data_IF_554172227191
#
_entry.id   IF_554172227191
#
_cell.length_a   1.000
_cell.length_b   1.000
_cell.length_c   1.000
_cell.angle_alpha   90.00
_cell.angle_beta   90.00
_cell.angle_gamma   90.00
#
_symmetry.space_group_name_H-M   'P 1'
#
loop_
_entity.id
_entity.type
_entity.pdbx_description
1 polymer ?
#
# COMPACT_ATOMS: atom_id res chain seq x y z
N UNK A 1 -0.37 -7.40 -22.15
CA UNK A 1 0.58 -7.34 -21.17
C UNK A 1 1.24 -6.18 -20.82
N UNK A 2 1.45 -5.40 -21.99
CA UNK A 2 2.62 -3.74 -21.65
C UNK A 2 1.31 -3.05 -20.74
N UNK A 3 0.17 -2.55 -20.67
CA UNK A 3 -1.05 -2.16 -19.94
C UNK A 3 -0.95 -2.61 -18.39
N UNK A 4 -0.24 -3.62 -17.55
CA UNK A 4 -0.29 -4.29 -16.64
C UNK A 4 1.08 -3.57 -15.90
N UNK A 5 2.09 -3.80 -17.36
CA UNK A 5 3.77 -3.18 -16.84
C UNK A 5 3.71 -1.80 -16.33
N UNK A 6 3.27 -0.72 -17.11
CA UNK A 6 3.70 0.74 -17.10
C UNK A 6 3.01 1.12 -15.12
N UNK A 7 1.78 0.84 -15.03
CA UNK A 7 1.86 1.17 -13.48
C UNK A 7 2.60 0.32 -12.66
N UNK A 8 3.23 -0.92 -12.70
CA UNK A 8 4.90 -1.45 -11.50
C UNK A 8 6.12 -0.78 -12.02
N UNK A 9 6.05 -0.72 -13.27
CA UNK A 9 7.25 0.48 -13.62
C UNK A 9 7.04 1.93 -13.11
N UNK A 10 6.09 2.51 -12.92
CA UNK A 10 5.55 3.69 -12.32
C UNK A 10 5.95 3.66 -10.89
N UNK A 11 5.62 2.89 -10.13
CA UNK A 11 5.55 2.28 -8.97
C UNK A 11 6.92 2.15 -8.66
N UNK A 12 7.62 1.32 -9.36
CA UNK A 12 9.33 1.26 -8.94
C UNK A 12 10.40 2.55 -9.09
N UNK A 13 9.69 3.27 -9.69
CA UNK A 13 10.90 4.89 -10.08
C UNK A 13 10.02 5.71 -8.82
N UNK A 14 8.59 5.99 -7.82
CA UNK A 14 8.02 6.37 -7.37
C UNK A 14 8.42 6.32 -5.78
N UNK A 15 8.57 4.70 -5.81
CA UNK A 15 8.77 4.39 -4.06
C UNK A 15 10.16 4.47 -3.76
N UNK A 16 11.13 4.44 -4.60
CA UNK A 16 12.87 4.90 -4.01
C UNK A 16 12.50 6.41 -3.63
N UNK A 17 11.40 7.59 -4.06
CA UNK A 17 11.52 8.91 -3.15
C UNK A 17 10.31 8.41 -2.04
N UNK A 18 9.47 7.92 -2.15
CA UNK A 18 8.77 7.69 -1.13
C UNK A 18 9.15 6.73 -0.31
N UNK A 19 10.10 5.84 -0.22
CA UNK A 19 10.87 4.66 0.90
C UNK A 19 11.65 5.71 1.48
N UNK A 20 12.76 6.67 0.88
CA UNK A 20 13.75 7.77 1.65
C UNK A 20 12.96 8.74 2.48
N UNK A 21 11.81 9.09 2.06
CA UNK A 21 10.94 10.23 2.72
C UNK A 21 10.19 9.20 4.11
N UNK A 22 9.90 8.05 3.68
CA UNK A 22 9.36 7.44 4.96
C UNK A 22 10.76 6.54 5.76
N UNK A 23 11.98 6.66 5.75
CA UNK A 23 13.52 5.90 6.64
C UNK A 23 13.16 6.78 7.49
N UNK A 24 13.37 8.10 7.44
CA UNK A 24 14.15 8.93 8.61
C UNK A 24 12.85 8.66 10.01
N UNK A 25 11.39 8.89 9.45
CA UNK A 25 10.48 8.77 10.66
C UNK A 25 10.72 7.52 11.19
N UNK A 26 10.42 6.37 10.51
CA UNK A 26 10.43 4.66 10.43
C UNK A 26 11.27 4.56 11.14
N UNK A 27 12.87 4.78 11.15
CA UNK A 27 14.10 4.28 11.58
C UNK A 27 13.90 5.30 13.45
N UNK A 28 13.63 6.39 13.40
CA UNK A 28 13.03 6.59 14.78
C UNK A 28 12.22 6.74 15.14
N UNK A 29 10.93 6.52 14.93
CA UNK A 29 10.06 5.20 15.36
C UNK A 29 10.61 4.07 16.36
N UNK A 30 11.13 3.48 15.19
CA UNK A 30 11.65 1.70 15.67
C UNK A 30 12.38 2.04 16.57
N UNK A 31 13.55 2.86 16.56
CA UNK A 31 14.70 3.21 17.83
C UNK A 31 14.07 3.26 18.82
N UNK A 32 13.11 4.31 19.09
CA UNK A 32 12.66 5.16 20.21
C UNK A 32 11.68 3.90 20.74
N UNK A 33 11.04 3.47 19.96
CA UNK A 33 10.30 2.27 20.78
C UNK A 33 11.00 0.79 21.18
N UNK A 34 11.91 0.21 20.72
CA UNK A 34 12.59 -1.05 20.51
C UNK A 34 14.03 -0.89 20.64
N UNK A 35 14.53 0.44 20.54
CA UNK A 35 15.91 0.33 20.68
C UNK A 35 16.52 0.11 19.66
N UNK A 36 16.26 -0.76 18.38
CA UNK A 36 16.78 -1.20 17.45
C UNK A 36 16.09 -1.09 16.01
N UNK A 37 17.17 -1.59 14.89
CA UNK A 37 16.29 -1.99 13.56
C UNK A 37 16.32 -3.35 13.35
N UNK A 38 15.51 -3.70 13.32
CA UNK A 38 14.77 -5.38 12.47
C UNK A 38 14.69 -5.03 11.19
N UNK A 39 15.75 -5.40 10.28
CA UNK A 39 15.76 -5.46 8.94
C UNK A 39 14.32 -6.28 8.71
N UNK A 40 14.34 -7.26 8.76
CA UNK A 40 13.03 -8.06 8.31
C UNK A 40 11.51 -7.24 8.44
N UNK A 41 11.40 -6.75 9.65
CA UNK A 41 10.10 -5.65 9.87
C UNK A 41 10.53 -4.61 9.12
N UNK A 42 11.31 -4.08 9.16
CA UNK A 42 11.37 -2.57 7.98
C UNK A 42 10.92 -3.05 6.57
N UNK A 43 11.47 -4.90 6.16
CA UNK A 43 11.23 -5.16 4.89
C UNK A 43 9.60 -5.32 4.60
N UNK A 44 8.97 -5.64 5.77
CA UNK A 44 7.71 -6.14 5.52
C UNK A 44 6.55 -5.09 5.43
N UNK A 45 7.42 -3.66 6.31
CA UNK A 45 6.48 -2.45 6.53
C UNK A 45 6.75 -1.91 4.54
N UNK A 46 8.33 -1.87 4.02
CA UNK A 46 8.36 -1.23 2.85
C UNK A 46 7.68 -2.02 1.84
N UNK A 47 7.26 -3.30 1.88
CA UNK A 47 7.02 -4.40 0.81
C UNK A 47 5.43 -3.71 0.95
N UNK A 48 5.36 -3.56 2.15
CA UNK A 48 3.74 -2.54 2.37
C UNK A 48 3.33 -1.41 1.41
N UNK A 49 4.19 -0.45 1.87
CA UNK A 49 4.15 0.84 1.10
C UNK A 49 4.51 0.54 -0.07
N UNK A 50 4.92 -0.37 -0.80
CA UNK A 50 4.99 -0.51 -2.23
C UNK A 50 3.92 -1.15 -2.87
N UNK A 51 3.45 -2.36 -2.36
CA UNK A 51 2.26 -2.50 -2.29
C UNK A 51 0.83 -1.50 -2.66
N UNK A 52 0.92 -0.75 -1.99
CA UNK A 52 -0.04 0.44 -1.55
C UNK A 52 -0.25 1.27 -3.04
N UNK A 53 1.14 1.95 -3.48
CA UNK A 53 1.68 2.71 -4.52
C UNK A 53 1.29 1.66 -5.50
N UNK A 54 1.64 0.21 -6.05
CA UNK A 54 1.33 -0.50 -6.88
C UNK A 54 0.05 -0.95 -6.94
N UNK A 55 -0.75 -0.42 -6.39
CA UNK A 55 -2.35 -1.02 -6.29
C UNK A 55 -2.86 0.13 -6.85
N UNK A 56 -2.58 1.31 -6.42
CA UNK A 56 -3.17 2.92 -6.20
C UNK A 56 -2.85 3.06 -8.27
N UNK A 57 -1.21 2.96 -8.59
CA UNK A 57 -1.25 2.99 -9.92
C UNK A 57 -1.79 2.01 -11.14
N UNK A 58 -2.37 0.63 -10.56
CA UNK A 58 -2.93 0.03 -11.06
C UNK A 58 -4.32 0.19 -11.70
N UNK A 59 -4.79 1.01 -10.44
CA UNK A 59 -5.87 1.38 -10.34
C UNK A 59 -6.51 2.38 -11.41
N UNK A 60 -5.35 3.72 -11.24
CA UNK A 60 -5.17 4.70 -12.17
C UNK A 60 -4.81 4.74 -13.22
N UNK A 61 -3.49 4.20 -13.69
CA UNK A 61 -3.47 3.98 -14.87
C UNK A 61 -3.89 2.90 -15.31
N UNK A 62 -3.51 3.28 -16.92
CA UNK A 62 -3.54 4.40 -17.83
C UNK A 62 -4.37 5.59 -17.48
N UNK A 63 -3.71 6.74 -17.83
CA UNK A 63 -4.31 8.38 -18.04
C UNK A 63 -4.90 8.34 -19.55
N UNK A 64 -5.93 8.37 -20.14
CA UNK A 64 -6.34 8.75 -21.00
C UNK A 64 -5.59 10.26 -21.65
N UNK A 65 -5.35 11.05 -22.90
CA UNK A 65 -5.26 11.94 -23.51
C UNK A 65 -6.38 13.14 -22.94
N UNK A 66 -5.80 14.18 -22.46
CA UNK A 66 -7.00 15.27 -21.55
C UNK A 66 -7.96 16.05 -22.40
N UNK A 67 -7.53 15.79 -23.49
CA UNK A 67 -8.74 16.13 -24.61
C UNK A 67 -9.65 14.90 -25.13
N UNK A 68 -9.35 13.96 -24.69
CA UNK A 68 -10.22 12.87 -25.28
C UNK A 68 -11.03 12.28 -23.78
N UNK A 69 -11.39 13.13 -22.59
CA UNK A 69 -12.21 12.96 -21.87
C UNK A 69 -13.82 13.72 -21.87
N UNK A 70 -14.82 13.58 -22.45
CA UNK A 70 -15.83 14.49 -22.69
C UNK A 70 -16.74 14.13 -21.76
N UNK A 71 -18.40 14.87 -21.24
CA UNK A 71 -19.04 15.32 -20.58
C UNK A 71 -19.74 13.83 -20.11
N UNK A 72 -20.05 13.02 -21.61
CA UNK A 72 -20.59 11.52 -21.71
C UNK A 72 -20.00 10.68 -21.17
N UNK A 73 -18.53 10.57 -20.92
CA UNK A 73 -18.08 9.69 -19.96
C UNK A 73 -18.57 9.60 -18.31
N UNK A 74 -19.59 10.41 -17.87
CA UNK A 74 -19.51 10.43 -16.63
C UNK A 74 -20.52 9.42 -16.59
N UNK A 75 -20.39 8.18 -16.27
CA UNK A 75 -21.37 7.31 -15.69
C UNK A 75 -21.31 6.67 -14.80
N UNK A 76 -22.05 6.78 -13.64
CA UNK A 76 -21.83 5.79 -12.19
C UNK A 76 -22.75 4.43 -12.28
N UNK A 77 -22.49 2.97 -12.44
CA UNK A 77 -22.76 2.22 -12.67
C UNK A 77 -23.09 1.60 -10.94
N UNK A 78 -23.93 1.74 -10.65
CA UNK A 78 -24.70 1.55 -9.43
C UNK A 78 -25.81 0.20 -8.80
N UNK A 79 -25.51 -0.27 -10.20
CA UNK A 79 -26.41 -1.46 -10.00
C UNK A 79 -25.83 -3.00 -8.72
N UNK A 80 -26.06 -3.39 -8.44
CA UNK A 80 -25.00 -4.86 -7.91
C UNK A 80 -25.15 -5.58 -8.82
N UNK A 81 -24.26 -6.20 -8.77
CA UNK A 81 -24.16 -7.49 -9.35
C UNK A 81 -24.03 -7.02 -11.12
N UNK A 82 -24.08 -6.71 -11.68
CA UNK A 82 -24.22 -6.04 -12.78
C UNK A 82 -22.83 -6.31 -13.45
N UNK A 83 -21.70 -6.15 -13.30
CA UNK A 83 -20.75 -7.43 -13.69
C UNK A 83 -20.37 -8.75 -13.68
N UNK A 84 -21.32 -9.33 -12.85
CA UNK A 84 -21.78 -10.97 -12.77
C UNK A 84 -22.62 -11.25 -13.77
N UNK A 85 -23.83 -10.53 -14.08
CA UNK A 85 -24.39 -10.50 -15.28
C UNK A 85 -23.76 -10.34 -16.53
N UNK A 86 -23.19 -9.31 -16.49
CA UNK A 86 -21.74 -9.02 -17.78
C UNK A 86 -20.88 -10.60 -18.27
N UNK A 87 -20.48 -11.06 -17.01
CA UNK A 87 -19.79 -12.42 -16.95
C UNK A 87 -20.79 -13.70 -18.16
N UNK A 88 -22.16 -13.73 -17.21
CA UNK A 88 -22.99 -14.44 -18.00
C UNK A 88 -23.44 -14.36 -19.02
N UNK A 89 -23.50 -13.09 -19.66
CA UNK A 89 -23.94 -12.43 -21.21
C UNK A 89 -23.04 -12.83 -22.21
N UNK A 90 -21.89 -12.78 -21.80
CA UNK A 90 -20.45 -12.15 -23.05
C UNK A 90 -19.84 -13.63 -22.82
N UNK A 91 -19.97 -14.18 -21.77
CA UNK A 91 -19.53 -16.17 -21.67
C UNK A 91 -20.07 -16.97 -22.66
N UNK A 92 -21.41 -16.59 -23.27
CA UNK A 92 -22.32 -17.49 -23.88
C UNK A 92 -22.50 -18.57 -23.02
N UNK A 93 -22.51 -18.60 -21.70
CA UNK A 93 -22.92 -19.86 -20.89
C UNK A 93 -24.39 -20.52 -21.11
N UNK A 94 -24.11 -21.88 -21.38
CA UNK A 94 -25.12 -22.59 -21.37
C UNK A 94 -25.12 -23.23 -20.19
N UNK A 95 -26.20 -22.99 -18.86
CA UNK A 95 -26.30 -23.86 -17.84
C UNK A 95 -26.48 -25.69 -18.18
N UNK A 96 -26.94 -25.74 -19.14
CA UNK A 96 -27.52 -27.52 -19.64
C UNK A 96 -26.19 -27.80 -20.25
N UNK A 97 -25.28 -27.00 -20.65
CA UNK A 97 -24.05 -27.59 -21.39
C UNK A 97 -22.68 -27.52 -20.66
N UNK A 98 -22.15 -28.03 -19.98
CA UNK A 98 -20.97 -27.99 -19.28
C UNK A 98 -19.57 -27.55 -19.97
N UNK A 99 -19.78 -28.04 -21.10
CA UNK A 99 -18.65 -27.43 -22.14
C UNK A 99 -18.58 -26.04 -22.06
N UNK A 100 -19.44 -25.59 -21.94
CA UNK A 100 -19.48 -23.71 -22.40
C UNK A 100 -19.01 -23.25 -21.01
N UNK A 101 -18.36 -23.61 -19.81
CA UNK A 101 -18.65 -22.78 -18.60
C UNK A 101 -16.48 -22.63 -19.12
N UNK A 102 -15.88 -23.18 -19.55
CA UNK A 102 -14.95 -22.63 -19.91
C UNK A 102 -14.78 -21.11 -21.08
N UNK A 103 -15.76 -21.17 -21.35
CA UNK A 103 -15.52 -19.56 -21.67
C UNK A 103 -16.01 -18.94 -21.00
N UNK A 104 -16.10 -18.68 -19.71
CA UNK A 104 -15.47 -18.10 -18.30
C UNK A 104 -14.32 -17.37 -18.81
N UNK A 105 -13.29 -18.50 -19.09
CA UNK A 105 -11.92 -17.50 -19.16
C UNK A 105 -11.38 -17.10 -19.84
N UNK A 106 -12.10 -16.79 -21.00
CA UNK A 106 -12.17 -16.11 -22.30
C UNK A 106 -12.81 -14.54 -21.89
N UNK A 107 -13.68 -14.57 -21.43
CA UNK A 107 -14.35 -13.48 -20.83
C UNK A 107 -13.50 -12.39 -19.92
N UNK A 108 -13.52 -10.89 -20.61
CA UNK A 108 -12.73 -10.56 -20.19
C UNK A 108 -13.31 -9.69 -18.42
N UNK A 109 -14.43 -9.28 -18.12
CA UNK A 109 -15.53 -8.96 -17.05
C UNK A 109 -15.18 -10.26 -16.02
N UNK A 110 -15.07 -11.50 -16.34
CA UNK A 110 -14.78 -12.59 -15.63
C UNK A 110 -13.41 -12.12 -14.64
N UNK A 111 -12.58 -11.45 -15.78
CA UNK A 111 -11.23 -11.28 -15.24
C UNK A 111 -11.17 -10.02 -14.22
N UNK A 112 -11.93 -8.96 -14.97
CA UNK A 112 -12.06 -7.56 -14.18
C UNK A 112 -12.32 -8.25 -12.05
N UNK A 113 -13.55 -8.89 -12.37
CA UNK A 113 -14.08 -9.25 -10.97
C UNK A 113 -12.63 -10.28 -10.15
N UNK A 114 -11.88 -10.95 -10.60
CA UNK A 114 -11.19 -11.69 -10.46
C UNK A 114 -9.76 -10.57 -10.00
N UNK A 115 -9.20 -9.95 -10.89
CA UNK A 115 -7.81 -8.40 -10.47
C UNK A 115 -8.90 -7.99 -9.58
N UNK A 116 -9.93 -7.48 -9.55
CA UNK A 116 -10.66 -6.56 -7.97
C UNK A 116 -10.15 -7.42 -6.67
N UNK A 117 -11.02 -8.69 -6.52
CA UNK A 117 -10.39 -9.17 -5.29
C UNK A 117 -9.42 -9.20 -5.36
N UNK A 118 -8.42 -9.93 -6.51
CA UNK A 118 -6.74 -9.84 -6.25
C UNK A 118 -6.03 -8.80 -6.21
N UNK A 119 -6.77 -7.62 -6.43
CA UNK A 119 -6.13 -6.25 -5.71
C UNK A 119 -5.84 -5.71 -4.16
N UNK A 120 -6.86 -6.25 -3.67
CA UNK A 120 -6.95 -5.54 -2.23
C UNK A 120 -7.05 -7.07 -0.79
N UNK A 121 -6.50 -8.25 -2.12
CA UNK A 121 -6.04 -9.60 -1.10
C UNK A 121 -5.09 -9.30 -0.15
N UNK A 122 -3.66 -8.71 -0.62
CA UNK A 122 -2.82 -8.46 -0.02
C UNK A 122 -3.09 -7.33 0.96
N UNK A 123 -3.84 -6.30 1.08
CA UNK A 123 -3.86 -5.45 2.05
C UNK A 123 -4.94 -5.88 3.61
N UNK A 124 -5.51 -7.10 3.13
CA UNK A 124 -5.81 -7.83 4.22
C UNK A 124 -5.28 -8.66 5.15
N UNK A 125 -3.67 -9.11 3.54
CA UNK A 125 -2.65 -10.01 4.81
C UNK A 125 -2.27 -9.24 5.40
N UNK A 126 -1.57 -7.74 5.26
CA UNK A 126 -0.96 -7.10 6.01
C UNK A 126 -1.74 -6.38 7.12
N UNK A 127 -3.25 -6.21 7.06
CA UNK A 127 -4.01 -5.69 7.96
C UNK A 127 -4.06 -6.93 9.02
N UNK A 128 -4.62 -8.15 8.85
CA UNK A 128 -4.17 -9.01 9.61
C UNK A 128 -3.02 -9.49 10.81
N UNK A 129 -2.12 -9.79 9.79
CA UNK A 129 -0.73 -9.97 10.16
C UNK A 129 0.12 -9.05 10.89
N UNK A 130 0.24 -7.88 10.38
CA UNK A 130 1.08 -7.29 10.86
C UNK A 130 0.77 -6.05 12.18
N UNK A 131 -0.66 -5.25 11.59
CA UNK A 131 -1.65 -4.96 11.88
C UNK A 131 -2.22 -5.06 12.80
N UNK A 132 -2.10 -6.49 13.12
CA UNK A 132 -3.16 -7.14 13.84
C UNK A 132 -4.46 -6.12 14.26
N UNK A 133 -5.28 -6.27 12.73
CA UNK A 133 -6.49 -5.64 12.84
C UNK A 133 -8.01 -6.74 13.06
N UNK A 134 -8.90 -6.52 13.89
CA UNK A 134 -10.36 -7.08 13.69
C UNK A 134 -10.85 -7.04 12.49
N UNK A 135 -11.32 -8.51 12.34
CA UNK A 135 -12.07 -8.47 10.91
C UNK A 135 -13.01 -7.41 10.28
N UNK A 136 -13.74 -6.89 11.48
CA UNK A 136 -14.75 -5.64 10.98
C UNK A 136 -13.85 -4.23 10.69
N UNK A 137 -12.32 -4.25 11.37
CA UNK A 137 -11.49 -3.73 11.19
C UNK A 137 -11.29 -3.25 9.38
N UNK A 138 -10.93 -4.11 9.23
CA UNK A 138 -10.57 -4.95 7.71
C UNK A 138 -11.51 -5.23 6.64
N UNK A 139 -12.83 -4.72 7.12
CA UNK A 139 -13.70 -4.66 6.42
C UNK A 139 -13.98 -3.15 6.05
N UNK A 140 -14.20 -2.62 7.27
CA UNK A 140 -14.45 -0.87 7.13
C UNK A 140 -13.05 -0.05 6.26
N UNK A 141 -11.92 -0.91 6.56
CA UNK A 141 -10.56 -0.06 6.07
C UNK A 141 -10.38 -0.85 4.38
N UNK A 142 -10.91 -2.11 4.07
CA UNK A 142 -10.68 -2.68 2.57
C UNK A 142 -11.57 -1.62 2.00
N UNK A 143 -12.97 -1.09 2.51
CA UNK A 143 -14.00 -0.43 1.65
C UNK A 143 -13.71 0.78 1.91
N UNK A 144 -13.62 1.77 2.48
CA UNK A 144 -12.44 2.69 2.38
C UNK A 144 -11.43 3.13 1.46
N UNK A 145 -10.59 2.45 1.21
CA UNK A 145 -9.40 2.06 0.52
C UNK A 145 -10.29 1.62 -0.93
N UNK A 146 -11.09 0.96 -1.23
CA UNK A 146 -11.68 0.70 -2.50
C UNK A 146 -12.25 1.88 -3.09
N UNK A 147 -13.69 2.37 -2.01
CA UNK A 147 -13.96 3.58 -2.65
C UNK A 147 -12.69 5.07 -2.76
N UNK A 148 -11.66 5.21 -1.84
CA UNK A 148 -10.69 6.16 -2.50
C UNK A 148 -10.45 5.91 -3.66
N UNK A 149 -10.37 4.45 -4.13
CA UNK A 149 -9.95 4.64 -5.72
C UNK A 149 -10.89 5.56 -6.57
N UNK A 150 -12.24 4.42 -6.56
CA UNK A 150 -13.10 5.27 -7.15
C UNK A 150 -13.83 6.87 -7.16
N UNK A 151 -13.52 7.24 -5.89
CA UNK A 151 -13.53 8.72 -5.71
C UNK A 151 -12.39 9.42 -6.04
N UNK A 152 -11.35 9.04 -6.65
CA UNK A 152 -10.26 9.37 -7.16
C UNK A 152 -10.67 9.25 -8.46
N UNK A 153 -11.25 8.59 -9.45
CA UNK A 153 -11.34 7.81 -10.79
C UNK A 153 -12.42 9.09 -11.03
N UNK A 154 -13.73 9.09 -9.96
CA UNK A 154 -14.87 10.04 -10.73
C UNK A 154 -14.75 11.37 -10.24
N UNK A 155 -13.91 11.99 -9.27
CA UNK A 155 -12.83 13.50 -9.67
C UNK A 155 -12.25 13.10 -10.54
N UNK A 156 -12.14 13.07 -11.21
CA UNK A 156 -11.43 13.32 -12.49
C UNK A 156 -9.74 13.62 -12.29
N UNK A 157 -9.30 12.68 -11.12
CA UNK A 157 -7.93 12.35 -10.73
C UNK A 157 -8.25 14.07 -9.95
N UNK A 158 -8.89 14.06 -8.91
CA UNK A 158 -9.04 15.54 -7.95
C UNK A 158 -8.93 17.07 -9.10
N UNK A 159 -9.73 17.11 -10.21
CA UNK A 159 -9.89 18.04 -10.89
C UNK A 159 -9.15 17.85 -12.27
N UNK A 160 -7.66 17.59 -12.23
CA UNK A 160 -6.86 17.39 -13.01
C UNK A 160 -7.75 17.08 -14.50
N UNK A 161 -8.60 16.18 -14.80
CA UNK A 161 -9.71 16.25 -15.66
C UNK A 161 -11.19 16.93 -15.59
N UNK A 162 -11.25 17.51 -16.37
CA UNK A 162 -12.48 18.13 -16.00
C UNK A 162 -13.84 17.13 -16.11
N UNK A 163 -13.85 16.26 -16.49
CA UNK A 163 -14.84 15.18 -16.53
C UNK A 163 -13.98 13.93 -15.35
N UNK A 164 -14.76 12.93 -15.23
CA UNK A 164 -14.36 11.45 -15.15
C UNK A 164 -14.12 10.66 -16.09
N UNK A 165 -12.76 10.00 -16.04
CA UNK A 165 -12.48 9.38 -17.31
C UNK A 165 -12.31 8.11 -17.21
N UNK A 166 -12.90 7.35 -16.06
CA UNK A 166 -13.66 6.03 -15.87
C UNK A 166 -14.76 6.03 -14.86
N UNK A 167 -15.48 4.90 -15.06
CA UNK A 167 -16.83 4.82 -13.99
C UNK A 167 -16.52 4.39 -13.24
N UNK A 168 -17.75 5.19 -12.33
CA UNK A 168 -17.82 4.78 -10.79
C UNK A 168 -18.61 3.50 -10.63
N UNK A 169 -18.01 1.79 -10.52
CA UNK A 169 -18.57 1.23 -10.29
C UNK A 169 -18.38 0.87 -8.78
N UNK A 170 -20.16 0.27 -8.56
CA UNK A 170 -20.35 -0.20 -6.82
C UNK A 170 -19.63 -1.47 -7.00
N UNK A 171 -19.88 -2.63 -7.95
CA UNK A 171 -19.00 -3.61 -8.05
C UNK A 171 -17.47 -4.12 -8.11
N UNK A 172 -17.47 -2.67 -8.02
CA UNK A 172 -15.57 -2.94 -7.58
C UNK A 172 -15.29 -2.77 -6.24
N UNK A 173 -16.29 -1.87 -5.63
CA UNK A 173 -16.07 -1.70 -3.95
C UNK A 173 -16.45 -3.04 -3.71
N UNK A 174 -17.39 -4.19 -4.16
CA UNK A 174 -18.15 -5.14 -3.42
C UNK A 174 -16.95 -5.96 -3.84
N UNK A 175 -15.98 -6.00 -4.97
CA UNK A 175 -14.93 -7.10 -5.32
C UNK A 175 -13.78 -6.92 -4.55
N UNK A 176 -12.90 -5.58 -4.33
CA UNK A 176 -12.00 -4.66 -3.99
C UNK A 176 -12.13 -5.54 -2.14
N UNK A 177 -13.71 -5.23 -1.71
CA UNK A 177 -14.03 -5.65 -0.53
C UNK A 177 -13.90 -7.15 0.01
N UNK A 178 -14.25 -7.92 -0.91
CA UNK A 178 -14.45 -9.40 -0.65
C UNK A 178 -12.91 -9.68 -1.10
N UNK A 179 -11.89 -8.92 -1.57
CA UNK A 179 -10.45 -9.17 -1.50
C UNK A 179 -9.75 -8.89 -0.43
N UNK A 180 -10.33 -7.75 0.08
CA UNK A 180 -9.90 -8.08 1.52
C UNK A 180 -10.36 -8.64 2.73
N UNK A 181 -11.51 -8.93 2.87
CA UNK A 181 -11.50 -9.79 3.42
C UNK A 181 -11.63 -11.46 3.29
N UNK A 182 -11.27 -11.97 2.07
CA UNK A 182 -10.36 -12.97 1.56
C UNK A 182 -9.01 -13.30 2.49
N UNK A 183 -8.46 -12.01 2.07
CA UNK A 183 -6.64 -11.78 2.25
C UNK A 183 -6.65 -11.84 3.93
N UNK A 184 -7.82 -11.43 4.90
CA UNK A 184 -7.72 -11.54 5.96
C UNK A 184 -7.89 -13.23 6.39
N UNK A 185 -9.20 -13.93 5.33
CA UNK A 185 -9.51 -14.96 5.81
C UNK A 185 -8.17 -16.22 5.54
N UNK A 186 -7.55 -16.45 4.41
CA UNK A 186 -6.42 -16.83 4.17
C UNK A 186 -5.36 -16.43 4.89
N UNK A 187 -5.45 -15.29 5.82
CA UNK A 187 -3.53 -14.56 6.50
C UNK A 187 -3.32 -16.00 7.33
N UNK A 188 -4.07 -16.79 8.18
CA UNK A 188 -3.72 -17.90 8.46
C UNK A 188 -2.29 -18.94 7.97
N UNK A 189 -2.75 -19.08 6.66
CA UNK A 189 -1.92 -20.20 5.90
C UNK A 189 -0.70 -19.53 5.67
N UNK A 190 -0.25 -18.32 5.19
CA UNK A 190 0.89 -17.33 5.00
C UNK A 190 1.42 -17.59 6.26
N UNK A 191 1.01 -17.17 7.34
CA UNK A 191 1.74 -16.81 8.50
C UNK A 191 2.17 -18.37 8.85
N UNK A 192 1.59 -19.16 8.42
CA UNK A 192 3.00 -20.79 8.51
C UNK A 192 4.17 -20.20 7.89
N UNK A 193 4.50 -19.73 7.01
CA UNK A 193 5.81 -19.55 6.02
C UNK A 193 6.46 -17.99 6.94
N UNK A 194 5.70 -17.27 7.77
CA UNK A 194 6.77 -16.19 8.57
C UNK A 194 6.65 -16.08 9.90
N UNK A 195 7.90 -15.47 10.52
CA UNK A 195 7.56 -15.50 11.70
C UNK A 195 6.27 -14.49 12.18
N UNK A 196 5.63 -15.49 13.49
CA UNK A 196 4.82 -14.37 14.18
C UNK A 196 5.38 -13.03 14.53
N UNK A 197 4.28 -12.18 14.64
CA UNK A 197 4.70 -10.51 15.08
C UNK A 197 5.55 -10.71 16.24
N UNK A 198 4.90 -11.45 17.34
CA UNK A 198 5.01 -10.94 18.93
C UNK A 198 6.75 -11.32 18.51
N UNK A 199 7.16 -12.47 18.32
CA UNK A 199 8.48 -13.14 17.58
C UNK A 199 9.59 -11.64 16.98
N UNK A 200 9.00 -11.21 15.98
CA UNK A 200 9.80 -9.92 15.48
C UNK A 200 9.90 -8.78 16.43
N UNK A 201 8.81 -8.32 17.15
CA UNK A 201 9.04 -7.67 18.46
C UNK A 201 10.15 -8.15 19.28
N UNK A 202 10.56 -9.10 19.71
CA UNK A 202 11.22 -10.06 20.97
C UNK A 202 12.40 -9.97 19.89
N UNK A 203 12.90 -10.10 18.84
CA UNK A 203 14.04 -10.04 18.09
C UNK A 203 14.16 -8.44 18.16
N UNK A 204 13.50 -7.69 18.17
CA UNK A 204 14.14 -6.78 17.86
C UNK A 204 14.31 -5.96 19.44
N UNK A 205 13.70 -5.91 20.40
CA UNK A 205 13.80 -5.71 21.98
C UNK A 205 15.05 -6.16 22.16
N UNK A 206 15.24 -8.03 22.00
CA UNK A 206 16.61 -8.38 22.04
C UNK A 206 17.86 -7.76 21.64
N UNK A 207 17.72 -7.44 20.56
CA UNK A 207 19.02 -6.65 19.62
C UNK A 207 18.83 -5.14 20.28
N UNK A 208 18.38 -4.64 21.33
CA UNK A 208 17.80 -3.24 21.46
C UNK A 208 18.88 -3.47 22.62
N UNK A 209 19.01 -4.44 23.27
CA UNK A 209 19.34 -4.71 24.63
C UNK A 209 21.19 -4.77 24.51
N UNK A 210 21.74 -5.04 23.25
CA UNK A 210 22.97 -5.22 22.75
C UNK A 210 23.51 -3.78 21.82
N UNK A 211 24.08 -3.20 23.25
CA UNK A 211 24.90 -2.22 22.68
C UNK A 211 26.13 -2.36 21.43
N UNK A 212 25.75 -2.20 20.03
CA UNK A 212 26.19 -1.95 19.40
C UNK A 212 27.89 -0.99 19.28
N UNK A 213 28.84 -1.59 18.71
CA UNK A 213 29.94 -0.62 18.42
C UNK A 213 29.86 0.91 18.10
N UNK A 214 28.76 0.59 17.09
CA UNK A 214 28.56 1.96 16.02
C UNK A 214 27.05 2.93 17.27
N UNK A 215 26.74 2.48 18.10
CA UNK A 215 26.06 3.00 18.84
C UNK A 215 26.86 3.60 19.73
N UNK A 216 28.02 2.71 20.79
CA UNK A 216 28.56 3.47 21.25
C UNK A 216 29.64 4.76 20.58
N UNK A 217 30.04 4.49 19.41
CA UNK A 217 30.51 5.50 18.43
C UNK A 217 29.80 6.83 18.40
N UNK A 218 28.53 6.51 17.73
CA UNK A 218 27.73 7.69 17.84
C UNK A 218 27.02 8.25 18.98
N UNK A 219 27.31 7.78 19.93
CA UNK A 219 27.12 8.51 21.15
C UNK A 219 28.22 9.25 21.81
N UNK A 220 29.42 8.58 21.43
CA UNK A 220 30.90 9.48 21.60
C UNK A 220 30.94 10.78 20.69
N UNK A 221 30.62 10.59 19.57
CA UNK A 221 30.52 11.82 18.81
C UNK A 221 29.43 12.53 19.13
N UNK A 222 28.62 12.32 19.75
CA UNK A 222 27.51 13.25 20.11
C UNK A 222 27.68 14.29 21.48
N UNK A 223 28.73 13.07 22.46
CA UNK A 223 29.27 13.45 23.61
C UNK A 223 30.31 14.74 23.51
N UNK A 224 31.01 14.29 22.50
CA UNK A 224 32.33 15.51 21.94
C UNK A 224 31.39 16.41 21.57
N UNK A 225 30.57 16.33 20.81
CA UNK A 225 30.18 17.89 19.76
C UNK A 225 29.07 18.47 20.96
N UNK A 226 28.54 17.98 22.14
CA UNK A 226 27.98 18.49 23.20
C UNK A 226 28.98 19.33 24.09
N UNK A 227 30.88 18.45 24.69
CA UNK A 227 31.34 19.48 24.86
C UNK A 227 31.95 20.28 24.46
N UNK A 228 32.37 20.29 22.99
CA UNK A 228 32.95 21.35 21.97
C UNK A 228 32.26 22.60 22.05
N UNK A 229 30.95 22.26 21.87
CA UNK A 229 30.21 23.42 21.05
C UNK A 229 29.94 24.38 22.47
N UNK A 230 29.62 24.14 23.61
CA UNK A 230 30.02 25.13 24.86
C UNK A 230 31.56 25.88 24.75
N UNK A 231 32.24 25.22 24.56
CA UNK A 231 33.40 25.26 25.02
C UNK A 231 34.62 26.14 23.66
N UNK A 232 34.05 25.99 22.62
CA UNK A 232 34.34 27.10 21.59
C UNK A 232 33.01 28.32 21.62
N UNK A 233 32.37 28.33 21.81
CA UNK A 233 31.39 29.62 22.31
C UNK A 233 31.74 30.33 23.59
N UNK A 234 32.15 29.97 24.34
CA UNK A 234 32.53 30.54 25.77
C UNK A 234 33.98 31.10 25.07
N UNK A 235 34.72 30.20 24.39
CA UNK A 235 35.81 31.07 23.66
C UNK A 235 36.19 32.05 22.83
N UNK A 236 35.15 32.19 22.16
CA UNK A 236 34.59 33.10 20.77
C UNK A 236 33.96 34.65 21.87
N UNK A 237 33.39 34.23 22.78
CA UNK A 237 32.97 35.27 23.63
C UNK A 237 34.17 35.76 24.52
N UNK A 238 34.79 35.49 24.81
CA UNK A 238 35.87 35.82 25.35
C UNK A 238 37.12 36.55 24.82
N UNK A 239 37.10 36.09 23.40
CA UNK A 239 37.85 36.74 22.16
C UNK A 239 36.99 38.27 21.69
N UNK A 240 35.97 38.74 21.50
CA UNK A 240 34.94 38.99 21.59
C UNK A 240 34.80 40.36 22.46
N UNK A 241 35.12 40.26 24.03
CA UNK A 241 34.99 41.66 24.67
C UNK A 241 36.39 42.14 24.11
N UNK A 242 36.37 43.52 24.15
CA UNK A 242 37.22 44.20 23.60
C UNK A 242 37.71 45.05 25.11
N UNK A 243 38.70 44.68 25.58
CA UNK A 243 39.88 45.39 26.36
C UNK A 243 39.48 47.08 26.59
#
# INVERSE_FOLDING_TARGET
MQIYLKPIISACYVFPVLALLFTIPYILYEYHKYGSILVLRTGIIYTFIFYMLTSYFMTILPLPPLDSVSSDSACMLLVPFDAVKRVIVNSHINFKSPATYINIFSCADFWQIIFNILLLLPFGVYLRYYFRRKWWQVLIMSFAYSLFFELTQLSGLYGIYRYPYRFFEIDDLICNTLGGMTGYLITPLFVFFIPKRERLDEMAYSRGEIVSEFRRIVAWIIDIALIIAPVVGLSLIHISEPT
#
